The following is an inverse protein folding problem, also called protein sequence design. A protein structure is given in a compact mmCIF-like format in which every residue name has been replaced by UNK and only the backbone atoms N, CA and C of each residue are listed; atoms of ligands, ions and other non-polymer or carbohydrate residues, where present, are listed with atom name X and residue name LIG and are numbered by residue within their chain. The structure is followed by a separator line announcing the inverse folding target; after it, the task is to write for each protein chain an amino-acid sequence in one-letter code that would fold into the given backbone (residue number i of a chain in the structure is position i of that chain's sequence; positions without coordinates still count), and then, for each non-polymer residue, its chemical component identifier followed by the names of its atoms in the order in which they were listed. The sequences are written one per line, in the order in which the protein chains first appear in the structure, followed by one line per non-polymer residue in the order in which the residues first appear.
data_IF_326014697592
#
_entry.id   IF_326014697592
#
_cell.length_a   1.000
_cell.length_b   1.000
_cell.length_c   1.000
_cell.angle_alpha   90.00
_cell.angle_beta   90.00
_cell.angle_gamma   90.00
#
_symmetry.space_group_name_H-M   'P 1'
#
loop_
_entity.id
_entity.type
_entity.pdbx_description
1 polymer ?
#
# COMPACT_ATOMS: atom_id res chain seq x y z
N UNK A 1 25.12 0.09 2.86
CA UNK A 1 23.86 0.18 1.94
C UNK A 1 22.65 -1.08 1.76
N UNK A 2 23.45 -1.97 1.45
CA UNK A 2 23.37 -3.62 1.78
C UNK A 2 22.04 -3.63 2.71
N UNK A 3 22.31 -3.34 4.34
CA UNK A 3 21.28 -3.89 5.08
C UNK A 3 19.99 -3.04 4.67
N UNK A 4 19.88 -1.87 4.48
CA UNK A 4 18.52 -1.14 4.20
C UNK A 4 17.97 -1.26 2.86
N UNK A 5 18.81 -2.34 2.26
CA UNK A 5 17.64 -2.80 1.19
C UNK A 5 17.20 -4.25 1.62
N UNK A 6 18.06 -5.05 2.70
CA UNK A 6 17.35 -6.18 3.50
C UNK A 6 16.55 -6.01 4.16
N UNK A 7 16.22 -5.16 4.69
CA UNK A 7 15.37 -4.32 5.74
C UNK A 7 13.91 -4.28 4.67
N UNK A 8 14.30 -2.99 3.69
CA UNK A 8 13.43 -2.68 2.35
C UNK A 8 12.66 -4.15 2.20
N UNK A 9 13.41 -5.34 1.81
CA UNK A 9 12.69 -6.70 1.41
C UNK A 9 12.04 -6.98 2.26
N UNK A 10 12.38 -7.07 4.13
CA UNK A 10 11.09 -7.61 5.19
C UNK A 10 10.36 -7.25 4.73
N UNK A 11 10.48 -5.51 4.87
CA UNK A 11 9.28 -4.37 4.95
C UNK A 11 8.18 -4.93 3.60
N UNK A 12 9.12 -5.07 2.43
CA UNK A 12 8.16 -5.62 1.44
C UNK A 12 7.31 -6.72 1.52
N UNK A 13 7.63 -7.92 2.33
CA UNK A 13 7.16 -9.23 2.32
C UNK A 13 5.76 -8.59 3.19
N UNK A 14 5.53 -7.79 4.38
CA UNK A 14 4.68 -7.07 4.76
C UNK A 14 3.44 -6.24 4.19
N UNK A 15 3.65 -5.99 2.97
CA UNK A 15 3.21 -5.03 2.17
C UNK A 15 1.86 -6.16 1.71
N UNK A 16 0.43 -5.71 1.84
CA UNK A 16 -1.01 -6.15 1.06
C UNK A 16 -0.34 -7.36 -0.43
N UNK A 17 -0.66 -7.95 -0.42
CA UNK A 17 -0.16 -8.29 -1.70
C UNK A 17 -1.20 -8.09 -2.86
N UNK A 18 -2.49 -7.36 -2.39
CA UNK A 18 -3.64 -7.63 -3.50
C UNK A 18 -3.61 -5.78 -3.80
N UNK A 19 -3.52 -5.54 -4.96
CA UNK A 19 -3.45 -4.19 -5.30
C UNK A 19 -4.10 -3.32 -4.46
N UNK A 20 -2.57 -2.02 -4.30
CA UNK A 20 -2.92 -0.89 -3.32
C UNK A 20 -1.89 -0.01 -3.36
N UNK A 21 -2.26 1.39 -4.03
CA UNK A 21 -1.71 2.54 -4.35
C UNK A 21 -0.56 2.38 -3.86
N UNK A 22 -0.15 2.17 -2.30
CA UNK A 22 1.13 2.73 -1.49
C UNK A 22 2.11 1.20 -1.62
N UNK A 23 0.97 0.06 -1.68
CA UNK A 23 2.00 -0.99 -1.46
C UNK A 23 3.15 -1.67 -2.65
N UNK A 24 2.11 -1.46 -4.02
CA UNK A 24 2.25 -1.36 -5.50
C UNK A 24 3.49 -0.63 -5.79
N UNK A 25 3.50 0.79 -5.23
CA UNK A 25 4.33 1.79 -5.62
C UNK A 25 5.76 1.70 -4.96
N UNK A 26 5.66 1.22 -4.02
CA UNK A 26 6.96 0.76 -2.91
C UNK A 26 7.67 -0.42 -3.23
N UNK A 27 6.64 -1.77 -4.17
CA UNK A 27 7.54 -2.34 -4.31
C UNK A 27 8.22 -2.63 -6.13
N UNK A 28 7.27 -1.75 -6.85
CA UNK A 28 8.12 -1.01 -7.81
C UNK A 28 9.11 -0.43 -7.78
N UNK A 29 9.06 0.24 -6.66
CA UNK A 29 10.18 0.88 -6.07
C UNK A 29 11.73 0.47 -5.61
N UNK A 30 11.33 -0.53 -4.98
CA UNK A 30 12.24 -1.46 -4.61
C UNK A 30 12.76 -2.13 -6.04
N UNK A 31 12.15 -2.62 -6.87
CA UNK A 31 12.72 -3.51 -7.87
C UNK A 31 13.19 -3.07 -8.39
N UNK A 32 13.31 -1.85 -8.84
CA UNK A 32 14.18 -0.62 -9.75
C UNK A 32 15.15 -0.81 -9.38
N UNK A 33 15.04 0.09 -8.02
CA UNK A 33 16.26 0.05 -6.86
C UNK A 33 17.25 -1.29 -7.36
N UNK A 34 16.77 -2.25 -7.61
CA UNK A 34 17.69 -3.81 -7.45
C UNK A 34 17.63 -3.84 -9.05
N UNK A 35 17.21 -3.06 -10.34
CA UNK A 35 18.11 -3.87 -11.40
C UNK A 35 16.69 -4.88 -11.79
N UNK A 36 15.62 -4.94 -10.58
CA UNK A 36 14.78 -6.38 -10.92
C UNK A 36 13.80 -5.83 -11.84
N UNK A 37 13.94 -5.10 -13.54
CA UNK A 37 12.58 -4.60 -14.24
C UNK A 37 11.89 -5.30 -14.67
N UNK A 38 12.11 -6.68 -14.56
CA UNK A 38 10.63 -7.72 -15.39
C UNK A 38 9.74 -7.86 -13.65
N UNK A 39 9.99 -7.80 -12.74
CA UNK A 39 9.77 -7.98 -11.16
C UNK A 39 8.85 -7.00 -11.37
N UNK A 40 9.27 -5.80 -11.23
CA UNK A 40 8.66 -4.26 -11.16
C UNK A 40 7.11 -4.17 -12.51
N UNK A 41 7.77 -4.75 -13.51
CA UNK A 41 6.76 -5.07 -14.81
C UNK A 41 5.45 -5.43 -14.38
N UNK A 42 5.91 -6.91 -13.69
CA UNK A 42 5.28 -7.62 -13.49
C UNK A 42 4.03 -7.03 -12.44
N UNK A 43 4.34 -6.34 -11.29
CA UNK A 43 3.52 -5.42 -10.51
C UNK A 43 2.79 -4.23 -11.18
N UNK A 44 3.48 -3.63 -12.50
CA UNK A 44 2.45 -2.58 -13.18
C UNK A 44 1.50 -3.52 -13.80
N UNK A 45 1.54 -4.93 -14.42
CA UNK A 45 0.59 -5.75 -15.23
C UNK A 45 -0.63 -6.35 -14.51
N UNK A 46 -0.12 -6.31 -12.88
CA UNK A 46 -1.64 -6.44 -11.57
C UNK A 46 -1.97 -5.92 -11.67
N UNK A 47 -1.78 -4.38 -11.74
CA UNK A 47 -2.58 -3.56 -11.75
C UNK A 47 -3.59 -2.91 -12.53
N UNK A 48 -3.43 -3.60 -13.69
CA UNK A 48 -3.50 -3.57 -15.04
C UNK A 48 -5.18 -4.40 -15.25
N UNK A 49 -4.84 -5.72 -14.93
CA UNK A 49 -5.53 -6.87 -14.64
C UNK A 49 -6.64 -6.95 -13.14
N UNK A 50 -6.03 -6.68 -12.05
CA UNK A 50 -6.82 -6.78 -10.69
C UNK A 50 -7.95 -6.00 -10.81
N UNK A 51 -9.50 -5.94 -11.34
CA UNK A 51 -10.51 -5.12 -10.68
C UNK A 51 -10.74 -5.35 -9.00
N UNK A 52 -9.93 -4.56 -8.55
CA UNK A 52 -10.36 -4.10 -7.28
C UNK A 52 -11.75 -3.91 -6.78
N UNK A 53 -12.44 -4.52 -6.58
CA UNK A 53 -13.75 -4.97 -6.28
C UNK A 53 -14.20 -4.15 -4.80
N UNK A 54 -13.19 -4.22 -4.19
CA UNK A 54 -13.14 -3.42 -2.53
C UNK A 54 -12.89 -2.01 -2.51
N UNK A 55 -11.84 -1.50 -3.13
CA UNK A 55 -11.49 0.32 -3.30
C UNK A 55 -11.80 0.63 -4.27
N UNK A 56 -12.60 1.54 -4.57
CA UNK A 56 -13.25 2.40 -5.60
C UNK A 56 -11.92 3.26 -5.99
N UNK A 57 -10.16 2.59 -5.54
CA UNK A 57 -9.19 3.64 -5.68
C UNK A 57 -9.09 3.68 -7.46
N UNK A 58 -9.43 4.56 -8.29
CA UNK A 58 -9.23 4.99 -9.24
C UNK A 58 -7.84 5.11 -10.08
N UNK A 59 -7.25 5.23 -9.13
CA UNK A 59 -5.77 5.41 -9.00
C UNK A 59 -4.82 4.44 -8.26
N UNK A 60 -4.10 3.42 -8.93
CA UNK A 60 -3.11 2.35 -7.97
C UNK A 60 -1.95 2.43 -7.65
N UNK A 61 -1.61 3.82 -9.19
CA UNK A 61 0.13 3.42 -8.45
C UNK A 61 0.46 5.04 -8.97
N UNK A 62 1.98 5.33 -7.96
CA UNK A 62 2.52 6.89 -8.05
C UNK A 62 3.01 7.27 -8.98
N UNK A 63 3.09 8.21 -9.44
CA UNK A 63 3.58 9.15 -10.76
C UNK A 63 4.96 8.84 -10.65
N UNK A 64 5.21 9.46 -9.58
CA UNK A 64 6.71 9.96 -9.34
C UNK A 64 7.44 8.46 -9.82
N UNK A 65 6.73 7.46 -8.91
CA UNK A 65 7.36 6.42 -9.01
C UNK A 65 7.69 5.23 -10.20
N UNK A 66 6.62 5.99 -11.14
CA UNK A 66 6.79 5.74 -12.99
C UNK A 66 8.14 6.52 -13.42
N UNK A 67 7.92 8.02 -13.19
CA UNK A 67 9.17 8.35 -13.66
C UNK A 67 10.43 8.13 -12.85
N UNK A 68 10.43 7.55 -12.04
CA UNK A 68 12.09 6.69 -11.29
C UNK A 68 12.15 5.58 -12.16
N UNK A 69 11.20 5.19 -12.61
CA UNK A 69 11.65 3.96 -13.05
C UNK A 69 11.36 4.00 -15.10
N UNK A 70 11.40 5.21 -15.48
CA UNK A 70 11.25 5.63 -16.65
C UNK A 70 12.79 5.89 -16.60
N UNK A 71 13.43 6.90 -15.95
CA UNK A 71 14.79 7.69 -15.49
C UNK A 71 16.15 6.07 -15.49
N UNK A 72 15.49 4.81 -14.30
CA UNK A 72 16.35 3.68 -14.13
C UNK A 72 16.33 2.91 -15.45
N UNK A 73 15.05 2.38 -16.28
CA UNK A 73 15.52 1.79 -17.37
C UNK A 73 16.27 2.23 -18.75
N UNK A 74 15.59 4.04 -18.85
CA UNK A 74 16.42 4.43 -20.05
C UNK A 74 18.39 4.79 -19.83
N UNK A 75 18.66 4.51 -17.94
CA UNK A 75 20.03 4.82 -18.37
C UNK A 75 20.86 3.55 -18.87
N UNK A 76 20.59 2.35 -19.22
CA UNK A 76 20.14 0.82 -19.28
C UNK A 76 20.40 0.82 -20.73
N UNK A 77 21.41 -0.04 -21.39
CA UNK A 77 21.74 -0.36 -22.73
C UNK A 77 21.28 -1.49 -23.35
N UNK A 78 21.05 -2.44 -21.78
CA UNK A 78 20.77 -4.14 -21.88
C UNK A 78 19.78 -4.57 -21.64
N UNK A 79 18.84 -3.02 -21.26
CA UNK A 79 17.18 -3.45 -20.75
C UNK A 79 16.14 -2.75 -21.87
N UNK A 80 16.98 -3.24 -23.12
CA UNK A 80 15.82 -2.98 -24.48
C UNK A 80 14.05 -3.75 -24.05
N UNK A 81 14.14 -4.79 -24.01
CA UNK A 81 13.16 -5.42 -24.30
C UNK A 81 12.11 -5.31 -22.95
N UNK A 82 12.95 -4.76 -21.88
CA UNK A 82 12.05 -4.50 -20.52
C UNK A 82 11.55 -3.13 -20.57
N UNK A 83 11.92 -1.94 -21.59
CA UNK A 83 11.64 -0.81 -22.20
C UNK A 83 10.16 -0.57 -23.13
N UNK A 84 10.81 -1.80 -23.63
CA UNK A 84 9.45 -1.80 -25.13
C UNK A 84 8.26 -2.15 -24.09
N UNK A 85 8.85 -3.27 -22.90
CA UNK A 85 7.33 -3.51 -22.18
C UNK A 85 6.70 -2.84 -21.46
N UNK A 86 7.58 -1.68 -20.95
CA UNK A 86 7.18 -0.71 -19.67
C UNK A 86 6.54 0.23 -20.75
N UNK A 87 6.66 1.10 -21.63
CA UNK A 87 6.13 1.82 -22.97
C UNK A 87 4.78 1.54 -22.81
N UNK A 88 4.80 0.24 -23.33
CA UNK A 88 3.42 -0.23 -23.85
C UNK A 88 2.70 -0.28 -22.26
N UNK A 89 3.19 -0.56 -21.57
CA UNK A 89 1.78 -0.63 -20.20
C UNK A 89 1.70 0.85 -19.80
N UNK A 90 3.02 2.01 -20.00
CA UNK A 90 2.87 3.24 -19.54
C UNK A 90 1.30 3.70 -20.51
N UNK A 91 1.42 3.04 -21.88
CA UNK A 91 0.41 3.91 -22.31
C UNK A 91 -1.09 3.47 -21.88
N UNK A 92 -0.69 1.98 -21.58
CA UNK A 92 -2.28 1.81 -20.69
C UNK A 92 -2.58 2.04 -19.66
N UNK A 93 -1.56 2.16 -18.30
CA UNK A 93 -1.66 2.85 -17.15
C UNK A 93 -2.55 4.62 -17.48
N UNK A 94 -1.96 5.12 -18.75
CA UNK A 94 -2.58 6.29 -19.12
C UNK A 94 -3.82 6.48 -19.89
N UNK A 95 -4.20 5.29 -20.54
CA UNK A 95 -5.79 5.13 -20.94
C UNK A 95 -6.52 4.75 -19.65
N UNK A 96 -6.51 4.27 -18.94
CA UNK A 96 -7.26 3.68 -18.03
C UNK A 96 -6.68 5.07 -16.70
N UNK A 97 -6.05 6.00 -16.40
CA UNK A 97 -6.13 7.07 -15.30
C UNK A 97 -5.50 6.17 -14.24
N UNK A 98 -4.42 5.21 -13.86
CA UNK A 98 -4.17 4.20 -12.93
C UNK A 98 -3.62 4.90 -12.46
N UNK A 99 -2.91 6.30 -12.69
CA UNK A 99 -1.73 6.97 -11.69
C UNK A 99 -2.79 8.11 -10.77
N UNK A 100 -1.97 7.79 -9.88
CA UNK A 100 -2.28 8.85 -8.97
C UNK A 100 -0.83 10.41 -8.89
N UNK A 101 -1.62 11.54 -8.58
CA UNK A 101 -0.66 12.55 -8.33
C UNK A 101 0.54 12.74 -7.18
N UNK A 102 -0.64 11.65 -6.22
CA UNK A 102 0.14 12.05 -4.82
C UNK A 102 1.50 11.34 -4.53
N UNK A 103 2.39 11.81 -3.91
CA UNK A 103 3.58 11.20 -3.48
C UNK A 103 3.46 10.09 -2.27
N UNK A 104 5.16 9.81 -2.41
CA UNK A 104 4.54 8.28 -1.61
C UNK A 104 4.99 9.04 0.33
N UNK A 105 5.37 10.18 0.25
CA UNK A 105 5.48 10.35 1.44
C UNK A 105 4.31 10.79 1.85
N UNK A 106 3.12 11.49 0.90
CA UNK A 106 1.75 11.63 1.22
C UNK A 106 0.93 10.73 1.52
N UNK A 107 0.77 9.50 0.68
CA UNK A 107 0.46 8.34 1.02
C UNK A 107 0.72 6.94 1.89
N UNK A 108 2.07 7.95 2.60
CA UNK A 108 2.63 6.81 3.31
C UNK A 108 1.50 7.63 5.02
N UNK A 109 1.87 9.10 5.05
CA UNK A 109 1.44 9.85 5.97
C UNK A 109 -0.31 10.22 5.28
N UNK A 110 -1.04 9.57 4.68
CA UNK A 110 -2.42 9.68 4.63
C UNK A 110 -3.18 8.59 5.48
N UNK A 111 -4.07 9.14 6.34
CA UNK A 111 -4.75 8.11 7.19
C UNK A 111 -5.18 7.16 6.22
N UNK A 112 -4.68 5.42 6.54
CA UNK A 112 -4.99 4.63 6.24
C UNK A 112 -6.36 4.00 6.54
N UNK A 113 -7.32 4.21 5.40
CA UNK A 113 -8.64 3.81 4.95
C UNK A 113 -8.38 2.51 5.42
N UNK A 114 -8.53 2.08 6.73
CA UNK A 114 -8.89 0.75 7.18
C UNK A 114 -10.52 0.38 7.00
N UNK A 115 -10.72 -0.23 5.99
CA UNK A 115 -12.28 -0.80 5.79
C UNK A 115 -12.30 -1.11 7.62
N UNK A 116 -12.95 -0.20 8.15
CA UNK A 116 -14.19 -0.61 8.98
C UNK A 116 -15.12 -1.18 8.53
N UNK A 117 -14.99 -2.05 8.63
CA UNK A 117 -16.13 -3.07 8.10
C UNK A 117 -17.76 -2.52 8.14
N UNK A 118 -18.33 -2.05 6.96
CA UNK A 118 -19.72 -1.18 7.49
C UNK A 118 -20.19 -2.50 8.11
N UNK A 119 -20.56 -2.15 9.43
CA UNK A 119 -21.43 -2.96 10.39
C UNK A 119 -20.01 -3.22 11.35
N UNK A 120 -20.00 -2.72 12.46
CA UNK A 120 -19.69 -2.64 13.87
C UNK A 120 -19.75 -1.78 14.89
N UNK A 121 -19.81 -0.66 14.93
CA UNK A 121 -20.54 0.42 15.25
C UNK A 121 -21.72 1.20 15.72
N UNK A 122 -22.77 0.09 15.78
CA UNK A 122 -23.72 0.32 16.12
C UNK A 122 -23.68 0.82 17.58
N UNK A 123 -24.52 1.93 18.00
CA UNK A 123 -24.03 2.29 19.01
C UNK A 123 -24.44 1.29 19.92
N UNK A 124 -23.42 0.93 20.85
CA UNK A 124 -23.07 -0.30 21.78
C UNK A 124 -23.84 0.53 23.37
N UNK A 125 -25.11 0.80 23.08
CA UNK A 125 -26.25 1.15 24.09
C UNK A 125 -25.22 -0.23 25.33
N UNK A 126 -24.65 -0.04 26.12
CA UNK A 126 -23.66 -0.84 27.18
C UNK A 126 -25.04 -0.67 28.52
N UNK A 127 -25.71 -1.47 28.64
CA UNK A 127 -26.44 -2.27 29.65
C UNK A 127 -26.01 -1.16 30.43
N UNK A 128 -26.17 -0.45 31.85
CA UNK A 128 -25.93 0.23 32.97
C UNK A 128 -25.78 -0.44 34.29
N UNK A 129 -26.79 -1.66 33.95
CA UNK A 129 -26.45 -3.01 34.77
C UNK A 129 -25.52 -3.98 34.15
N UNK A 130 -25.36 -4.05 33.25
CA UNK A 130 -24.19 -4.65 32.64
C UNK A 130 -22.61 -3.68 33.11
N UNK A 131 -22.73 -3.02 33.30
CA UNK A 131 -21.50 -1.99 33.70
C UNK A 131 -21.49 -2.13 35.44
N UNK A 132 -22.53 -2.14 35.94
CA UNK A 132 -22.45 -2.24 37.53
C UNK A 132 -22.28 -3.43 37.59
N UNK A 133 -22.38 -4.65 37.09
CA UNK A 133 -21.82 -5.63 37.34
C UNK A 133 -19.79 -6.20 36.97
N UNK A 134 -19.65 -5.57 35.72
CA UNK A 134 -18.41 -5.42 35.85
C UNK A 134 -17.45 -4.53 36.59
N UNK A 135 -17.82 -3.49 37.22
CA UNK A 135 -17.37 -2.86 38.01
C UNK A 135 -17.57 -3.71 39.33
N UNK A 136 -18.42 -4.24 39.53
CA UNK A 136 -18.64 -4.80 40.53
C UNK A 136 -17.45 -6.25 40.84
N UNK A 137 -17.15 -6.91 39.93
CA UNK A 137 -16.67 -7.66 39.60
C UNK A 137 -14.69 -7.84 39.21
N UNK A 138 -14.50 -5.82 39.16
CA UNK A 138 -13.52 -5.98 38.28
C UNK A 138 -12.45 -5.38 39.86
N UNK A 139 -11.72 -6.17 39.91
CA UNK A 139 -10.12 -6.13 41.10
C UNK A 139 -10.16 -4.59 41.71
N UNK A 140 -10.37 -4.15 42.65
CA UNK A 140 -9.91 -2.86 43.16
C UNK A 140 -8.52 -2.01 42.52
N UNK A 141 -7.56 -2.82 42.79
CA UNK A 141 -6.36 -2.48 41.78
C UNK A 141 -6.30 -1.51 40.35
N UNK A 142 -7.28 -1.91 39.68
CA UNK A 142 -7.67 -1.52 38.15
C UNK A 142 -8.37 -0.28 38.44
N UNK A 143 -9.16 -0.55 39.82
CA UNK A 143 -10.28 1.11 39.74
C UNK A 143 -10.15 2.59 40.71
N UNK A 144 -8.96 1.70 41.53
CA UNK A 144 -8.32 2.76 42.69
C UNK A 144 -7.78 3.93 41.58
N UNK A 145 -8.12 5.46 41.52
CA UNK A 145 -7.20 6.62 41.04
C UNK A 145 -6.27 6.68 41.55
N UNK A 146 -5.67 6.65 43.14
CA UNK A 146 -4.77 6.69 43.99
C UNK A 146 -3.44 5.83 43.72
N UNK A 147 -2.96 6.38 42.63
CA UNK A 147 -1.53 6.15 42.32
C UNK A 147 -0.52 7.74 42.27
#
# INVERSE_FOLDING_TARGET
MQDRVDLAEELSRLLPRRVHVLATSLRIRLFVRQVRFWDALEEIEKVLNEDVSCLHVHTKICKSVMDEFYSAISSRDDAVDEAKRFFTLQKLLSKYNRRTTRSLSELLLSDMALPVAKGFMEDIKIEEKLLDRIVEHVPEVLTDDRL
#
